data_IF_624818424933
#
_entry.id   IF_624818424933
#
_cell.length_a   1.000
_cell.length_b   1.000
_cell.length_c   1.000
_cell.angle_alpha   90.00
_cell.angle_beta   90.00
_cell.angle_gamma   90.00
#
_symmetry.space_group_name_H-M   'P 1'
#
loop_
_entity.id
_entity.type
_entity.pdbx_description
1 polymer ?
#
# COMPACT_ATOMS: atom_id res chain seq x y z
N UNK A 1 -3.78 -11.22 18.66
CA UNK A 1 -3.68 -9.73 19.62
C UNK A 1 -3.10 -8.36 19.17
N UNK A 2 -3.50 -8.24 17.41
CA UNK A 2 -3.77 -6.56 16.79
C UNK A 2 -5.13 -6.13 17.04
N UNK A 3 -6.70 -7.18 16.86
CA UNK A 3 -7.33 -6.19 17.23
C UNK A 3 -7.56 -5.30 18.49
N UNK A 4 -7.07 -5.71 19.52
CA UNK A 4 -7.06 -4.77 20.78
C UNK A 4 -6.69 -3.39 20.33
N UNK A 5 -5.65 -2.90 19.43
CA UNK A 5 -4.98 -1.61 19.84
C UNK A 5 -6.47 -0.64 19.09
N UNK A 6 -6.94 -1.64 18.00
CA UNK A 6 -8.10 -0.67 17.33
C UNK A 6 -9.27 -0.02 18.27
N UNK A 7 -9.79 -0.92 18.66
CA UNK A 7 -10.73 -0.60 20.00
C UNK A 7 -10.21 -0.10 20.91
N UNK A 8 -9.61 0.22 21.70
CA UNK A 8 -8.93 0.98 22.71
C UNK A 8 -8.45 2.30 21.99
N UNK A 9 -7.95 2.42 20.65
CA UNK A 9 -8.38 3.78 20.23
C UNK A 9 -9.65 4.47 19.65
N UNK A 10 -10.31 3.39 19.45
CA UNK A 10 -11.80 3.91 18.84
C UNK A 10 -12.26 5.16 20.51
N UNK A 11 -11.86 3.71 21.44
CA UNK A 11 -13.12 3.96 22.99
C UNK A 11 -12.15 5.06 23.57
N UNK A 12 -10.78 5.26 23.46
CA UNK A 12 -10.42 6.74 24.04
C UNK A 12 -10.76 7.97 22.86
N UNK A 13 -10.93 7.96 21.75
CA UNK A 13 -11.59 9.33 21.25
C UNK A 13 -13.14 9.43 20.82
N UNK A 14 -13.96 8.18 21.52
CA UNK A 14 -15.36 8.40 21.02
C UNK A 14 -15.98 9.66 21.45
N UNK A 15 -15.90 9.83 22.75
CA UNK A 15 -16.24 11.49 23.40
C UNK A 15 -16.03 13.04 22.61
N UNK A 16 -14.81 12.55 22.15
CA UNK A 16 -14.32 13.95 21.41
C UNK A 16 -14.72 13.73 20.16
N UNK A 17 -14.79 12.43 19.27
CA UNK A 17 -15.85 12.50 18.12
C UNK A 17 -17.49 12.63 18.12
N UNK A 18 -17.84 11.90 19.34
CA UNK A 18 -19.29 12.40 19.32
C UNK A 18 -19.43 14.04 19.29
N UNK A 19 -18.84 14.65 20.07
CA UNK A 19 -18.85 15.89 20.57
C UNK A 19 -18.15 16.71 19.09
N UNK A 20 -17.55 16.66 18.27
CA UNK A 20 -17.18 17.16 16.85
C UNK A 20 -18.38 17.31 16.16
N UNK A 21 -19.00 15.64 15.56
CA UNK A 21 -20.42 15.48 14.94
C UNK A 21 -21.34 16.63 15.48
N UNK A 22 -21.42 16.52 16.80
CA UNK A 22 -22.57 17.36 17.11
C UNK A 22 -22.34 18.73 16.46
N UNK A 23 -20.98 19.56 16.67
CA UNK A 23 -20.48 20.99 16.17
C UNK A 23 -20.75 20.95 14.81
N UNK A 24 -20.42 19.82 14.39
CA UNK A 24 -20.44 19.87 12.46
C UNK A 24 -21.54 19.78 12.22
N UNK A 25 -22.44 19.26 12.47
CA UNK A 25 -23.85 18.01 11.76
C UNK A 25 -23.27 17.01 10.88
N UNK A 26 -21.88 16.70 10.53
CA UNK A 26 -21.79 15.74 9.81
C UNK A 26 -21.47 14.28 10.29
N UNK A 27 -21.99 13.36 9.86
CA UNK A 27 -21.37 11.98 10.28
C UNK A 27 -20.38 11.26 10.07
N UNK A 28 -19.08 11.49 11.07
CA UNK A 28 -17.85 11.22 10.95
C UNK A 28 -17.82 9.98 11.36
N UNK A 29 -16.95 8.98 11.06
CA UNK A 29 -16.55 7.60 11.25
C UNK A 29 -15.35 7.49 11.38
N UNK A 30 -14.51 6.71 12.52
CA UNK A 30 -13.07 6.37 12.27
C UNK A 30 -13.21 4.76 11.89
N UNK A 31 -12.78 4.61 10.41
CA UNK A 31 -13.15 3.32 10.37
C UNK A 31 -11.61 2.42 10.43
N UNK A 32 -10.80 2.92 10.11
CA UNK A 32 -9.45 2.29 10.55
C UNK A 32 -8.26 2.87 11.24
N UNK A 33 -7.34 2.04 11.82
CA UNK A 33 -6.23 2.54 12.08
C UNK A 33 -4.83 1.44 12.62
N UNK A 34 -4.19 1.69 12.63
CA UNK A 34 -2.81 1.27 12.64
C UNK A 34 -1.98 1.76 13.30
N UNK A 35 -1.37 0.77 13.90
CA UNK A 35 -0.18 1.28 14.95
C UNK A 35 1.45 0.48 13.99
N UNK A 36 2.55 1.62 14.28
CA UNK A 36 4.02 1.48 13.89
C UNK A 36 4.78 1.17 14.87
N UNK A 37 4.80 0.17 15.08
CA UNK A 37 6.01 0.32 16.64
C UNK A 37 7.73 0.22 15.60
N UNK A 38 8.49 0.83 17.03
CA UNK A 38 9.73 1.01 16.85
C UNK A 38 10.72 0.09 17.12
N UNK A 39 10.25 -1.39 17.21
CA UNK A 39 11.05 -2.61 17.54
C UNK A 39 11.94 -2.92 16.80
N UNK A 40 11.41 -2.53 15.46
CA UNK A 40 12.29 -3.63 14.42
C UNK A 40 12.47 -2.39 13.41
N UNK A 41 13.58 -2.06 12.31
CA UNK A 41 13.22 -0.94 11.33
C UNK A 41 13.27 0.51 11.80
N UNK A 42 12.84 0.95 10.60
CA UNK A 42 12.63 2.60 10.57
C UNK A 42 11.46 2.98 10.08
N UNK A 43 10.24 3.40 10.32
CA UNK A 43 9.03 3.74 9.80
C UNK A 43 9.37 5.25 9.01
N UNK A 44 8.78 5.53 7.70
CA UNK A 44 8.93 6.13 6.63
C UNK A 44 7.32 6.37 6.40
N UNK A 45 6.92 7.66 6.65
CA UNK A 45 6.01 8.19 6.28
C UNK A 45 5.17 9.51 4.68
N UNK A 46 4.53 9.60 4.32
CA UNK A 46 3.95 10.76 3.17
C UNK A 46 2.55 10.60 3.43
N UNK A 47 2.33 12.30 3.28
CA UNK A 47 0.98 13.01 3.82
C UNK A 47 0.96 13.75 2.33
N UNK A 48 -0.13 13.16 1.72
CA UNK A 48 -0.24 13.88 0.25
C UNK A 48 -1.83 15.15 0.44
N UNK A 49 -1.56 15.71 -0.50
CA UNK A 49 -2.62 16.85 -0.06
C UNK A 49 -2.73 17.42 1.34
N UNK A 50 -1.86 17.66 2.35
CA UNK A 50 -1.74 18.54 3.75
C UNK A 50 -1.94 19.44 3.75
N UNK A 51 -3.38 19.29 4.49
CA UNK A 51 -3.94 20.66 5.15
C UNK A 51 -3.03 21.08 6.20
N UNK A 52 -2.55 20.07 7.12
CA UNK A 52 -1.98 20.70 8.09
C UNK A 52 -0.72 19.63 8.47
N UNK A 53 0.25 19.75 9.53
CA UNK A 53 1.16 19.14 9.84
C UNK A 53 0.78 17.41 10.05
N UNK A 54 1.50 16.57 9.44
CA UNK A 54 0.93 15.13 9.53
C UNK A 54 -0.78 15.09 9.30
N UNK A 55 -1.40 16.08 8.81
CA UNK A 55 -2.71 15.52 8.36
C UNK A 55 -2.95 15.99 6.72
N UNK A 56 -3.79 14.95 5.87
CA UNK A 56 -3.62 15.44 5.30
C UNK A 56 -4.78 14.45 4.13
N UNK A 57 -5.30 13.86 3.24
CA UNK A 57 -6.43 13.53 2.57
C UNK A 57 -5.98 11.78 1.80
N UNK A 58 -4.66 11.92 2.07
CA UNK A 58 -4.03 10.26 1.73
C UNK A 58 -2.39 10.05 2.48
N UNK A 59 -2.64 9.19 3.69
CA UNK A 59 -1.44 9.41 4.18
C UNK A 59 -0.40 7.94 3.39
N UNK A 60 0.68 7.06 3.72
CA UNK A 60 1.31 6.09 3.77
C UNK A 60 2.38 6.09 4.48
N UNK A 61 2.49 5.05 5.05
CA UNK A 61 3.49 4.71 5.98
C UNK A 61 4.42 3.36 5.39
N UNK A 62 5.83 3.10 5.83
CA UNK A 62 6.22 2.17 5.20
C UNK A 62 7.36 2.07 6.35
N UNK A 63 7.39 0.71 6.62
CA UNK A 63 8.42 0.10 7.74
C UNK A 63 9.51 -0.85 6.97
N UNK A 64 11.21 -0.21 7.11
CA UNK A 64 11.89 -0.92 6.47
C UNK A 64 13.23 -1.25 7.24
N UNK A 65 13.28 -2.33 7.31
CA UNK A 65 14.48 -3.00 7.88
C UNK A 65 15.98 -2.78 6.90
N UNK A 66 17.13 -3.01 7.72
CA UNK A 66 18.20 -2.44 7.03
C UNK A 66 19.06 -1.03 6.67
N UNK A 67 17.87 -0.41 6.93
CA UNK A 67 18.25 1.17 6.81
C UNK A 67 19.70 1.39 7.98
N UNK A 68 20.14 2.78 7.27
CA UNK A 68 21.03 3.34 7.58
C UNK A 68 21.10 4.90 7.89
N UNK A 69 20.72 5.17 9.46
CA UNK A 69 19.73 6.51 9.63
C UNK A 69 21.25 7.71 9.01
N UNK A 70 20.29 8.83 7.92
CA UNK A 70 21.05 9.54 7.57
C UNK A 70 21.79 9.07 6.15
N UNK A 71 21.97 8.06 5.51
CA UNK A 71 22.02 7.51 4.39
C UNK A 71 20.88 6.88 3.46
N UNK A 72 19.92 6.55 4.03
CA UNK A 72 18.88 6.49 3.20
C UNK A 72 17.55 6.78 3.80
N UNK A 73 17.46 7.61 4.15
CA UNK A 73 16.26 8.22 5.14
C UNK A 73 15.22 9.04 3.95
N UNK A 74 15.56 9.38 2.80
CA UNK A 74 15.55 9.80 1.65
C UNK A 74 14.37 8.87 1.31
N UNK A 75 15.56 7.99 0.72
CA UNK A 75 14.39 6.30 0.19
C UNK A 75 13.49 6.09 0.93
N UNK A 76 13.57 5.78 2.15
CA UNK A 76 11.98 5.64 3.07
C UNK A 76 10.79 6.44 2.57
N UNK A 77 11.07 7.98 2.74
CA UNK A 77 10.19 8.76 2.49
C UNK A 77 9.98 8.82 0.73
N UNK A 78 10.50 8.69 0.38
CA UNK A 78 10.26 8.07 -1.34
C UNK A 78 9.26 7.16 -1.74
N UNK A 79 9.50 6.04 -0.53
CA UNK A 79 9.05 4.89 -1.19
C UNK A 79 7.45 5.31 -0.29
N UNK A 80 7.72 5.46 0.72
CA UNK A 80 6.51 6.14 0.93
C UNK A 80 5.45 6.99 0.45
N UNK A 81 5.99 8.07 -0.71
CA UNK A 81 5.45 8.90 -1.14
C UNK A 81 4.95 7.84 -2.81
N UNK A 82 5.89 7.24 -2.57
CA UNK A 82 5.59 5.69 -4.23
C UNK A 82 4.06 4.84 -3.72
N UNK A 83 4.23 4.85 -2.55
CA UNK A 83 3.45 3.48 -1.97
C UNK A 83 1.42 4.46 -2.16
N UNK A 84 1.80 5.63 -1.87
CA UNK A 84 0.94 6.65 -1.87
C UNK A 84 -0.04 6.70 -3.07
N UNK A 85 1.02 7.12 -4.11
CA UNK A 85 0.69 7.09 -5.70
C UNK A 85 0.25 5.72 -6.47
N UNK A 86 1.13 4.59 -6.12
CA UNK A 86 1.15 3.37 -6.86
C UNK A 86 -0.15 2.53 -6.12
N UNK A 87 -0.46 2.58 -4.96
CA UNK A 87 -1.15 1.77 -4.56
C UNK A 87 -1.23 0.04 -4.58
N UNK A 88 -0.37 -0.01 -3.71
CA UNK A 88 0.18 -1.70 -4.09
C UNK A 88 -0.93 -2.19 -3.14
N UNK A 89 -1.11 -3.31 -3.64
CA UNK A 89 -1.63 -4.26 -2.28
C UNK A 89 -0.99 -5.36 -1.64
N UNK A 90 0.05 -5.61 -1.41
CA UNK A 90 0.85 -6.24 -1.16
C UNK A 90 2.48 -5.73 -0.77
N UNK A 91 3.35 -6.68 -0.34
CA UNK A 91 4.65 -6.10 -1.01
C UNK A 91 5.19 -6.81 -2.08
N UNK A 92 4.98 -8.36 -1.92
CA UNK A 92 5.38 -9.03 -3.01
C UNK A 92 4.26 -9.94 -3.27
N UNK A 93 4.32 -10.59 -5.01
CA UNK A 93 3.13 -11.26 -5.58
C UNK A 93 2.29 -12.37 -5.30
N UNK A 94 3.04 -13.27 -3.98
CA UNK A 94 2.76 -14.18 -3.14
C UNK A 94 1.84 -13.72 -2.37
N UNK A 95 1.91 -12.62 -1.80
CA UNK A 95 1.22 -11.84 -0.92
C UNK A 95 -0.12 -11.05 -1.04
N UNK A 96 -0.59 -11.00 -2.32
CA UNK A 96 -1.91 -10.64 -2.56
C UNK A 96 -2.68 -11.81 -2.44
N UNK A 97 -3.91 -11.16 -1.53
CA UNK A 97 -4.91 -12.03 -1.46
C UNK A 97 -5.72 -13.14 -2.52
N UNK A 98 -5.62 -14.58 -2.13
CA UNK A 98 -5.73 -15.45 -3.53
C UNK A 98 -7.34 -14.66 -3.67
N UNK A 99 -8.35 -14.16 -3.15
CA UNK A 99 -9.89 -13.76 -3.40
C UNK A 99 -9.54 -12.52 -4.33
N UNK A 100 -8.73 -11.51 -4.45
CA UNK A 100 -8.67 -10.65 -5.00
C UNK A 100 -7.51 -11.15 -6.65
N UNK A 101 -6.96 -12.46 -6.79
CA UNK A 101 -6.17 -13.02 -7.43
C UNK A 101 -7.44 -13.67 -8.40
N UNK A 102 -8.38 -14.63 -7.44
CA UNK A 102 -9.38 -15.70 -8.61
C UNK A 102 -10.20 -14.63 -8.91
N UNK A 103 -10.62 -13.75 -8.29
CA UNK A 103 -11.87 -12.13 -8.97
C UNK A 103 -11.03 -12.05 -10.44
N UNK A 104 -10.00 -11.29 -10.02
CA UNK A 104 -9.30 -10.57 -11.32
C UNK A 104 -8.66 -11.66 -12.47
N UNK A 105 -9.01 -13.19 -12.38
CA UNK A 105 -8.54 -14.15 -13.10
C UNK A 105 -10.30 -14.73 -13.73
N UNK A 106 -10.99 -14.65 -13.16
CA UNK A 106 -12.29 -14.67 -13.50
C UNK A 106 -12.82 -13.14 -14.94
N UNK A 107 -12.45 -12.45 -14.25
CA UNK A 107 -12.96 -10.53 -15.36
C UNK A 107 -11.92 -11.22 -16.62
N UNK A 108 -10.84 -11.36 -15.73
CA UNK A 108 -9.63 -11.86 -17.41
C UNK A 108 -10.45 -12.57 -18.55
N UNK A 109 -10.73 -14.03 -17.86
CA UNK A 109 -11.42 -14.99 -18.74
C UNK A 109 -12.90 -14.38 -19.42
N UNK A 110 -13.57 -14.08 -18.36
CA UNK A 110 -14.69 -13.32 -19.45
C UNK A 110 -14.31 -12.42 -20.31
N UNK A 111 -13.57 -11.41 -20.33
CA UNK A 111 -12.78 -10.49 -21.48
C UNK A 111 -12.72 -11.40 -22.51
N UNK A 112 -11.43 -12.49 -22.48
CA UNK A 112 -10.86 -13.14 -23.62
C UNK A 112 -12.00 -13.92 -24.01
N UNK A 113 -13.02 -14.32 -22.96
CA UNK A 113 -14.25 -15.47 -24.65
C UNK A 113 -14.89 -14.37 -24.75
N UNK A 114 -15.15 -13.00 -25.11
CA UNK A 114 -16.13 -11.87 -25.71
C UNK A 114 -15.13 -11.35 -26.61
N UNK A 115 -13.75 -11.58 -26.73
CA UNK A 115 -12.88 -10.96 -27.38
C UNK A 115 -13.01 -11.77 -28.73
N UNK A 116 -13.39 -13.25 -28.99
CA UNK A 116 -13.65 -14.27 -30.07
C UNK A 116 -12.15 -14.96 -30.51
N UNK A 117 -11.33 -14.36 -29.52
CA UNK A 117 -10.01 -15.07 -29.60
C UNK A 117 -10.01 -16.71 -30.12
N UNK A 118 -9.03 -17.26 -30.84
CA UNK A 118 -9.00 -18.92 -30.71
C UNK A 118 -8.39 -19.05 -29.14
N UNK A 119 -9.04 -20.55 -29.10
CA UNK A 119 -8.71 -21.15 -27.28
C UNK A 119 -7.41 -21.39 -26.84
N UNK A 120 -6.73 -21.38 -28.36
CA UNK A 120 -5.12 -21.83 -27.93
C UNK A 120 -4.50 -20.52 -27.71
N UNK A 121 -4.73 -19.17 -27.70
CA UNK A 121 -4.05 -17.88 -27.47
C UNK A 121 -5.16 -17.20 -26.07
N UNK A 122 -5.91 -18.48 -25.42
CA UNK A 122 -6.82 -17.94 -24.49
C UNK A 122 -5.66 -17.90 -23.17
N UNK A 123 -5.29 -19.12 -22.88
CA UNK A 123 -4.39 -19.27 -22.31
C UNK A 123 -3.34 -18.69 -21.83
N UNK A 124 -2.15 -18.40 -22.93
CA UNK A 124 -1.48 -17.61 -23.25
C UNK A 124 -1.84 -16.31 -22.88
N UNK A 125 -3.01 -15.47 -23.02
CA UNK A 125 -2.70 -14.09 -22.82
C UNK A 125 -3.94 -13.74 -21.10
N UNK A 126 -4.41 -15.24 -20.66
CA UNK A 126 -4.88 -14.99 -19.21
C UNK A 126 -3.77 -15.18 -18.58
N UNK A 127 -2.39 -15.97 -18.99
CA UNK A 127 -1.54 -15.83 -17.86
C UNK A 127 -0.48 -14.70 -18.22
N UNK A 128 -0.47 -14.08 -19.22
CA UNK A 128 -0.10 -12.88 -19.56
C UNK A 128 -0.43 -11.64 -18.69
N UNK A 129 -1.99 -11.50 -18.83
CA UNK A 129 -2.54 -10.39 -18.03
C UNK A 129 -2.68 -10.71 -16.66
N UNK A 130 -2.53 -11.88 -15.94
CA UNK A 130 -2.76 -12.08 -14.55
C UNK A 130 -1.27 -11.97 -14.21
N UNK A 131 -0.21 -12.05 -14.73
CA UNK A 131 0.92 -11.69 -14.42
C UNK A 131 1.46 -10.38 -14.33
N UNK A 132 1.10 -9.57 -15.28
CA UNK A 132 0.75 -8.10 -15.30
C UNK A 132 0.58 -7.98 -14.16
N UNK A 133 -0.94 -8.25 -13.40
CA UNK A 133 -2.15 -7.52 -12.59
C UNK A 133 -1.35 -7.48 -11.24
N UNK A 134 -0.70 -9.01 -11.13
CA UNK A 134 0.21 -9.33 -9.70
C UNK A 134 1.15 -8.31 -9.37
N UNK A 135 2.10 -8.01 -11.18
CA UNK A 135 3.82 -6.91 -10.94
C UNK A 135 2.79 -5.66 -10.70
N UNK A 136 1.67 -5.18 -11.30
CA UNK A 136 1.36 -4.16 -10.91
C UNK A 136 0.66 -3.91 -9.55
N UNK A 137 0.57 -4.51 -8.79
CA UNK A 137 -0.17 -4.50 -7.65
C UNK A 137 0.60 -5.19 -6.49
N UNK A 138 2.08 -5.53 -6.15
CA UNK A 138 3.09 -5.91 -5.65
C UNK A 138 4.20 -5.11 -5.42
N UNK A 139 4.14 -3.80 -4.42
CA UNK A 139 5.07 -3.17 -4.23
C UNK A 139 6.58 -3.42 -4.63
N UNK A 140 7.11 -4.31 -4.64
CA UNK A 140 8.43 -4.52 -5.10
C UNK A 140 8.29 -4.84 -6.42
N UNK A 141 7.41 -5.12 -7.32
CA UNK A 141 7.15 -5.54 -8.72
C UNK A 141 7.14 -4.34 -9.46
N UNK A 142 6.44 -3.35 -8.93
CA UNK A 142 5.89 -1.98 -9.56
C UNK A 142 7.14 -0.94 -10.03
N UNK A 143 7.18 -0.70 -10.91
CA UNK A 143 7.88 0.28 -11.39
C UNK A 143 7.90 1.65 -10.99
N UNK A 144 9.26 2.19 -10.41
CA UNK A 144 9.36 3.44 -9.33
C UNK A 144 8.62 4.45 -9.82
N UNK A 145 8.35 5.32 -9.41
CA UNK A 145 7.51 6.68 -9.80
C UNK A 145 8.20 7.51 -10.19
N UNK A 146 9.51 7.71 -9.70
CA UNK A 146 10.94 8.67 -10.14
C UNK A 146 12.24 7.97 -11.00
N UNK A 147 11.53 7.15 -11.36
CA UNK A 147 12.91 6.23 -12.17
C UNK A 147 11.87 5.06 -13.21
N UNK A 148 11.02 5.73 -14.31
CA UNK A 148 10.15 4.33 -14.99
C UNK A 148 10.65 3.17 -15.56
N UNK A 149 12.35 3.02 -15.39
CA UNK A 149 13.43 2.09 -16.04
C UNK A 149 14.05 1.09 -14.94
N UNK A 150 13.21 0.92 -13.42
CA UNK A 150 13.66 0.33 -12.44
C UNK A 150 12.35 0.07 -11.89
N UNK A 151 12.79 -1.19 -11.33
CA UNK A 151 11.11 -1.70 -10.47
C UNK A 151 11.51 -1.51 -8.84
N UNK A 152 10.57 -1.22 -7.64
CA UNK A 152 11.16 -0.90 -6.49
C UNK A 152 11.95 -1.74 -5.87
N UNK A 153 12.17 -3.50 -6.52
CA UNK A 153 13.64 -3.87 -5.58
C UNK A 153 14.59 -3.77 -6.07
N UNK A 154 14.67 -3.03 -7.21
CA UNK A 154 16.10 -2.78 -7.66
C UNK A 154 16.71 -1.62 -7.00
N UNK A 155 15.68 -0.54 -6.64
CA UNK A 155 15.97 0.69 -6.38
C UNK A 155 16.62 0.28 -4.75
N UNK A 156 16.02 -0.71 -4.01
CA UNK A 156 16.19 -1.25 -2.77
C UNK A 156 17.45 -1.55 -2.80
N UNK A 157 17.73 -2.48 -3.58
CA UNK A 157 18.98 -4.03 -3.68
C UNK A 157 19.79 -2.29 -3.98
N UNK A 158 19.99 -1.30 -4.99
CA UNK A 158 21.06 -0.44 -5.35
C UNK A 158 21.53 0.39 -3.83
N UNK A 159 20.49 0.68 -3.25
CA UNK A 159 20.55 1.49 -2.06
C UNK A 159 21.01 0.66 -0.72
N UNK A 160 20.83 -0.88 -0.63
CA UNK A 160 21.85 -1.38 0.20
C UNK A 160 23.32 -0.87 0.69
N UNK A 161 23.57 -1.24 1.66
CA UNK A 161 24.95 -0.55 2.35
C UNK A 161 25.01 -2.15 3.02
N UNK A 162 26.07 -2.64 2.85
CA UNK A 162 26.42 -3.45 3.89
C UNK A 162 25.01 -4.88 4.62
N UNK A 163 23.94 -4.08 4.43
CA UNK A 163 22.54 -4.96 5.02
C UNK A 163 21.67 -4.35 4.17
N UNK A 164 20.84 -5.70 3.26
CA UNK A 164 19.98 -5.95 2.69
C UNK A 164 18.67 -4.48 3.19
N UNK A 165 18.18 -3.64 2.29
CA UNK A 165 16.80 -3.16 3.03
C UNK A 165 15.85 -3.84 2.05
N UNK A 166 15.14 -4.26 2.85
CA UNK A 166 13.72 -4.67 3.04
C UNK A 166 12.88 -4.15 3.65
N UNK A 167 11.41 -4.24 2.74
CA UNK A 167 9.71 -3.80 3.59
C UNK A 167 9.52 -5.02 4.75
N UNK A 168 9.40 -4.19 5.43
CA UNK A 168 8.84 -5.22 6.86
C UNK A 168 7.13 -4.92 6.13
N UNK A 169 6.50 -4.03 6.45
CA UNK A 169 4.92 -3.55 6.26
C UNK A 169 5.22 -1.79 5.54
N UNK A 170 3.88 -2.01 4.95
CA UNK A 170 3.63 -0.64 4.93
C UNK A 170 1.70 -0.58 5.53
N UNK A 171 1.17 0.58 5.21
CA UNK A 171 -0.16 1.08 5.21
C UNK A 171 -0.26 1.77 4.13
N UNK A 172 -1.69 2.15 2.80
CA UNK A 172 -1.94 3.52 2.96
C UNK A 172 -3.40 3.72 3.41
N UNK A 173 -3.94 5.27 3.69
CA UNK A 173 -5.12 5.59 3.97
C UNK A 173 -6.01 6.92 3.06
N UNK A 174 -7.12 6.54 2.63
CA UNK A 174 -7.69 7.70 1.89
C UNK A 174 -8.59 7.98 2.71
N UNK A 175 -9.07 9.07 2.92
CA UNK A 175 -10.30 9.95 2.96
C UNK A 175 -11.34 9.01 1.95
N UNK A 176 -12.73 8.97 2.87
CA UNK A 176 -13.35 8.38 1.78
C UNK A 176 -13.86 7.25 0.95
N UNK A 177 -12.24 6.70 1.73
CA UNK A 177 -12.10 5.19 0.51
C UNK A 177 -12.94 4.09 1.06
N UNK A 178 -13.86 3.36 0.00
CA UNK A 178 -14.80 2.68 0.34
C UNK A 178 -15.78 2.83 0.93
N UNK A 179 -16.71 3.95 0.27
CA UNK A 179 -17.90 4.53 0.85
C UNK A 179 -18.40 4.14 -0.38
#
# INVERSE_FOLDING_TARGET
>A
KRSGNYRYFIDQYKDSLVNLIAKIGEKITIRRAKFFDNSKGMNFFYVHSALEENIGKIISIVKLDGIVKGKNDNLGNKLAMHIAASNPLAIDREDIDKQIVDKELEIINAEIENSGKPKQMVDKISKGKISKFLDDNSLLNQIWIMDPKKKVSQILKENSSGKEISVIEFVKYKVGEGV
#
